data_IF_797986160067
#
_entry.id   IF_797986160067
#
_cell.length_a   1.000
_cell.length_b   1.000
_cell.length_c   1.000
_cell.angle_alpha   90.00
_cell.angle_beta   90.00
_cell.angle_gamma   90.00
#
_symmetry.space_group_name_H-M   'P 1'
#
loop_
_entity.id
_entity.type
_entity.pdbx_description
1 polymer ?
#
# COMPACT_ATOMS: atom_id res chain seq x y z
N UNK A 1 10.67 -15.89 -23.01
CA UNK A 1 10.89 -16.41 -21.41
C UNK A 1 10.74 -14.91 -20.83
N UNK A 2 9.87 -14.68 -20.30
CA UNK A 2 10.35 -13.68 -19.28
C UNK A 2 10.88 -14.06 -17.61
N UNK A 3 12.07 -13.29 -17.40
CA UNK A 3 12.69 -13.61 -16.47
C UNK A 3 12.06 -13.23 -15.36
N UNK A 4 11.88 -14.68 -14.01
CA UNK A 4 11.33 -13.99 -12.86
C UNK A 4 11.63 -13.10 -12.61
N UNK A 5 12.97 -12.42 -12.23
CA UNK A 5 13.39 -10.56 -12.28
C UNK A 5 13.27 -10.09 -12.58
N UNK A 6 12.66 -9.83 -13.75
CA UNK A 6 11.87 -8.58 -14.95
C UNK A 6 11.10 -8.67 -14.26
N UNK A 7 9.82 -9.79 -14.18
CA UNK A 7 8.97 -9.61 -13.25
C UNK A 7 8.49 -9.24 -11.99
N UNK A 8 9.53 -9.53 -10.93
CA UNK A 8 9.64 -8.99 -9.80
C UNK A 8 9.71 -7.62 -9.43
N UNK A 9 11.03 -6.76 -10.73
CA UNK A 9 11.24 -5.90 -10.67
C UNK A 9 10.11 -4.99 -11.67
N UNK A 10 8.88 -5.21 -12.27
CA UNK A 10 8.19 -4.90 -12.46
C UNK A 10 6.71 -4.30 -11.62
N UNK A 11 6.93 -5.48 -10.61
CA UNK A 11 5.61 -5.40 -9.72
C UNK A 11 6.13 -4.42 -8.77
N UNK A 12 7.50 -4.83 -8.37
CA UNK A 12 8.23 -3.38 -7.41
C UNK A 12 7.80 -2.39 -7.92
N UNK A 13 8.24 -1.85 -9.10
CA UNK A 13 8.26 -0.24 -9.91
C UNK A 13 6.58 0.05 -9.82
N UNK A 14 5.64 -1.08 -10.34
CA UNK A 14 4.65 -0.87 -9.88
C UNK A 14 3.45 -0.30 -8.58
N UNK A 15 4.52 -1.06 -7.69
CA UNK A 15 4.10 -0.85 -6.22
C UNK A 15 4.49 0.36 -5.36
N UNK A 16 6.04 0.89 -5.99
CA UNK A 16 6.54 2.10 -6.02
C UNK A 16 5.53 3.56 -6.61
N UNK A 17 4.93 3.38 -7.92
CA UNK A 17 4.19 4.29 -8.23
C UNK A 17 2.54 4.28 -7.36
N UNK A 18 2.20 3.02 -6.77
CA UNK A 18 0.62 3.06 -6.24
C UNK A 18 0.92 4.02 -4.63
N UNK A 19 2.25 3.30 -4.33
CA UNK A 19 2.47 3.88 -2.70
C UNK A 19 2.52 5.52 -3.31
N UNK A 20 3.40 6.29 -3.91
CA UNK A 20 3.71 7.68 -4.31
C UNK A 20 1.67 8.04 -4.70
N UNK A 21 1.09 7.86 -5.18
CA UNK A 21 0.31 8.09 -5.40
C UNK A 21 -0.85 7.72 -3.90
N UNK A 22 -0.73 6.89 -3.20
CA UNK A 22 -1.19 6.69 -2.18
C UNK A 22 -1.03 7.83 -1.37
N UNK A 23 0.32 8.12 -0.52
CA UNK A 23 1.08 9.09 -0.30
C UNK A 23 0.35 10.81 -0.41
N UNK A 24 0.47 10.65 -1.98
CA UNK A 24 0.12 12.37 -2.04
C UNK A 24 -1.22 12.29 -2.16
N UNK A 25 -2.40 11.91 -2.30
CA UNK A 25 -3.83 11.62 -2.05
C UNK A 25 -4.03 11.35 -0.37
N UNK A 26 -2.98 11.09 0.11
CA UNK A 26 -3.31 10.75 1.64
C UNK A 26 -2.78 12.77 2.22
N UNK A 27 -2.02 13.25 1.62
CA UNK A 27 -1.32 14.28 2.01
C UNK A 27 -2.75 15.52 1.41
N UNK A 28 -3.00 15.23 0.45
CA UNK A 28 -4.09 16.10 -0.50
C UNK A 28 -5.14 16.21 0.71
N UNK A 29 -5.40 15.05 1.23
CA UNK A 29 -7.01 15.24 2.26
C UNK A 29 -6.71 15.33 3.59
N UNK A 30 -5.19 15.22 3.96
CA UNK A 30 -5.13 16.12 5.51
C UNK A 30 -4.73 17.90 5.31
N UNK A 31 -4.36 18.25 4.11
CA UNK A 31 -4.31 19.17 3.57
C UNK A 31 -5.49 20.17 3.49
N UNK A 32 -6.16 19.91 2.54
CA UNK A 32 -7.60 20.18 2.47
C UNK A 32 -8.55 20.27 3.87
N UNK A 33 -8.14 19.24 5.12
CA UNK A 33 -8.30 19.48 5.91
C UNK A 33 -8.08 20.96 6.93
N UNK A 34 -7.00 20.63 6.63
CA UNK A 34 -6.29 21.86 7.62
C UNK A 34 -6.61 23.17 6.85
N UNK A 35 -6.97 23.31 5.46
CA UNK A 35 -6.80 24.38 4.78
C UNK A 35 -8.43 24.85 4.77
N UNK A 36 -9.54 23.91 4.93
CA UNK A 36 -11.01 24.20 4.68
C UNK A 36 -11.24 24.97 5.95
N UNK A 37 -11.20 26.24 5.37
CA UNK A 37 -12.18 27.35 6.51
C UNK A 37 -13.38 27.21 6.69
N UNK A 38 -13.62 26.27 8.00
CA UNK A 38 -15.32 26.13 8.19
C UNK A 38 -16.18 27.12 8.61
N UNK A 39 -17.33 27.33 7.28
CA UNK A 39 -18.22 28.21 7.69
C UNK A 39 -18.90 27.79 8.85
N UNK A 40 -19.15 26.82 9.30
CA UNK A 40 -19.91 26.53 11.27
C UNK A 40 -18.42 26.17 11.78
N UNK A 41 -18.64 26.82 12.69
CA UNK A 41 -17.85 27.01 13.94
C UNK A 41 -16.59 25.61 14.62
N UNK A 42 -17.01 24.43 13.86
CA UNK A 42 -16.08 23.17 14.01
C UNK A 42 -15.12 23.29 13.36
N UNK A 43 -13.64 23.17 13.21
CA UNK A 43 -12.72 22.92 12.96
C UNK A 43 -12.60 20.96 12.97
N UNK A 44 -12.87 20.84 11.53
CA UNK A 44 -12.26 19.54 10.65
C UNK A 44 -11.17 18.99 11.56
N UNK A 45 -11.19 18.16 12.59
CA UNK A 45 -10.11 17.32 13.07
C UNK A 45 -9.73 16.35 11.57
N UNK A 46 -8.17 16.49 11.12
CA UNK A 46 -7.76 15.04 10.75
C UNK A 46 -7.82 13.67 11.39
N UNK A 47 -8.53 12.61 10.50
CA UNK A 47 -9.07 11.11 12.28
C UNK A 47 -7.33 11.24 12.07
N UNK A 48 -6.98 10.28 12.81
CA UNK A 48 -5.61 9.87 13.34
C UNK A 48 -5.50 8.96 12.11
N UNK A 49 -6.23 7.96 11.61
CA UNK A 49 -6.21 6.94 10.42
C UNK A 49 -5.21 7.23 9.49
N UNK A 50 -5.78 8.47 9.21
CA UNK A 50 -4.94 9.70 7.86
C UNK A 50 -3.91 9.50 8.12
N UNK A 51 -3.16 10.14 8.94
CA UNK A 51 -1.72 10.15 9.48
C UNK A 51 -0.91 8.99 9.26
N UNK A 52 -1.31 7.69 10.18
CA UNK A 52 -1.14 6.64 9.83
C UNK A 52 -1.02 6.21 8.16
N UNK A 53 -1.67 6.12 7.57
CA UNK A 53 -2.05 5.90 6.22
C UNK A 53 -0.80 6.32 5.22
N UNK A 54 -0.75 7.64 5.44
CA UNK A 54 0.33 8.67 4.91
C UNK A 54 1.90 8.24 5.67
N UNK A 55 1.50 7.82 6.97
CA UNK A 55 3.19 7.58 7.54
C UNK A 55 3.72 6.00 6.70
N UNK A 56 2.30 4.89 6.88
CA UNK A 56 2.93 3.72 5.64
C UNK A 56 2.91 3.78 4.56
N UNK A 57 2.70 4.88 3.73
CA UNK A 57 2.81 5.00 2.14
C UNK A 57 3.67 5.52 2.06
N UNK A 58 4.81 6.33 2.68
CA UNK A 58 6.05 6.94 3.03
C UNK A 58 6.87 5.78 3.17
N UNK A 59 6.57 4.84 4.19
CA UNK A 59 7.86 4.11 4.99
C UNK A 59 7.41 2.94 3.62
N UNK A 60 6.80 2.86 2.65
CA UNK A 60 6.48 1.87 1.62
C UNK A 60 7.54 2.33 0.24
N UNK A 61 7.47 3.57 0.06
CA UNK A 61 8.58 3.70 -0.75
C UNK A 61 9.87 3.51 -0.35
N UNK A 62 9.68 4.03 0.82
CA UNK A 62 11.82 3.85 0.88
C UNK A 62 11.90 2.32 1.24
N UNK A 63 11.51 1.69 1.49
CA UNK A 63 11.65 0.17 1.24
C UNK A 63 11.61 -0.84 0.07
N UNK A 64 10.39 0.38 -0.70
CA UNK A 64 10.48 -0.35 -2.55
C UNK A 64 11.89 0.13 -3.17
N UNK A 65 12.00 1.43 -2.75
CA UNK A 65 13.81 2.45 -3.45
C UNK A 65 14.98 0.75 -2.35
N UNK A 66 14.73 0.80 -1.55
CA UNK A 66 15.78 -0.32 -0.67
C UNK A 66 15.63 -1.47 -1.62
N UNK A 67 14.53 -2.02 -1.78
CA UNK A 67 14.12 -3.74 -1.93
C UNK A 67 14.70 -3.52 -3.60
N UNK A 68 14.47 -2.33 -4.58
CA UNK A 68 15.03 -1.80 -6.01
C UNK A 68 16.72 -1.96 -5.88
N UNK A 69 17.06 -1.45 -4.43
CA UNK A 69 18.79 -1.33 -4.29
C UNK A 69 19.06 -2.77 -4.06
N UNK A 70 18.84 -3.63 -3.57
CA UNK A 70 18.72 -5.34 -2.82
C UNK A 70 19.03 -6.18 -4.40
N UNK A 71 17.66 -5.64 -5.51
CA UNK A 71 17.75 -6.67 -6.41
C UNK A 71 19.04 -6.48 -7.50
N UNK A 72 19.10 -5.25 -7.61
CA UNK A 72 20.84 -4.58 -8.07
C UNK A 72 22.00 -4.96 -7.96
N UNK A 73 22.32 -5.04 -6.96
CA UNK A 73 23.54 -5.76 -5.80
C UNK A 73 23.14 -6.70 -5.46
N UNK A 74 22.34 -7.65 -5.50
CA UNK A 74 22.19 -9.07 -5.28
C UNK A 74 21.93 -9.48 -3.42
N UNK A 75 21.88 -8.40 -3.27
CA UNK A 75 21.79 -7.72 -1.93
C UNK A 75 20.74 -8.32 -0.47
N UNK A 76 20.67 -9.49 -0.34
CA UNK A 76 19.36 -10.23 0.54
C UNK A 76 19.05 -9.26 1.81
N UNK A 77 19.69 -8.49 1.81
CA UNK A 77 19.24 -8.27 3.44
C UNK A 77 18.45 -7.04 3.35
N UNK A 78 18.23 -6.17 2.24
CA UNK A 78 17.73 -5.01 2.42
C UNK A 78 16.50 -5.34 1.28
N UNK A 79 16.05 -6.58 1.51
CA UNK A 79 14.31 -7.38 0.41
C UNK A 79 13.87 -7.64 1.85
N UNK A 80 14.50 -8.10 2.91
CA UNK A 80 13.82 -8.56 4.09
C UNK A 80 12.91 -7.49 4.99
N UNK A 81 13.46 -6.01 5.29
CA UNK A 81 12.63 -5.34 5.58
C UNK A 81 11.55 -4.66 4.75
N UNK A 82 11.69 -4.94 3.42
CA UNK A 82 11.02 -4.49 2.53
C UNK A 82 9.34 -5.88 2.83
N UNK A 83 9.87 -7.13 2.89
CA UNK A 83 8.95 -8.05 3.06
C UNK A 83 8.02 -8.03 4.10
N UNK A 84 8.46 -7.55 5.33
CA UNK A 84 7.71 -7.20 6.54
C UNK A 84 6.71 -5.85 6.55
N UNK A 85 6.79 -5.23 5.73
CA UNK A 85 6.34 -4.25 5.79
C UNK A 85 5.22 -4.74 4.56
N UNK A 86 5.49 -5.49 3.41
CA UNK A 86 4.56 -5.76 2.79
C UNK A 86 3.69 -6.94 3.18
N UNK A 87 3.59 -7.96 4.46
CA UNK A 87 2.99 -8.33 5.21
C UNK A 87 2.25 -7.84 6.14
N UNK A 88 2.60 -6.86 6.88
CA UNK A 88 1.58 -5.82 7.50
C UNK A 88 0.78 -4.77 7.06
N UNK A 89 1.07 -3.97 5.56
CA UNK A 89 0.36 -4.26 4.78
C UNK A 89 -0.97 -4.60 3.97
N UNK A 90 -0.41 -5.98 3.93
CA UNK A 90 -1.44 -7.28 3.64
C UNK A 90 -2.67 -7.36 4.97
N UNK A 91 -1.84 -7.38 6.43
CA UNK A 91 -2.94 -7.81 7.25
C UNK A 91 -3.67 -6.60 7.45
N UNK A 92 -3.13 -5.49 7.35
CA UNK A 92 -4.06 -4.07 7.80
C UNK A 92 -5.28 -4.57 6.17
N UNK A 93 -4.67 -4.24 5.23
CA UNK A 93 -6.11 -4.10 4.24
C UNK A 93 -7.30 -5.89 4.50
N UNK A 94 -6.25 -6.86 4.50
CA UNK A 94 -7.72 -7.87 4.81
C UNK A 94 -8.57 -7.42 6.13
N UNK A 95 -8.10 -6.74 7.46
CA UNK A 95 -8.75 -6.30 8.35
C UNK A 95 -9.90 -5.36 8.01
N UNK A 96 -9.29 -4.47 6.97
CA UNK A 96 -10.26 -3.46 6.67
C UNK A 96 -11.34 -3.74 5.80
N UNK A 97 -10.67 -5.17 4.91
CA UNK A 97 -11.60 -5.98 4.12
C UNK A 97 -13.09 -6.71 4.94
N UNK A 98 -12.74 -6.84 5.77
CA UNK A 98 -13.31 -8.11 7.17
C UNK A 98 -14.19 -7.10 7.47
N UNK A 99 -13.41 -6.06 7.92
CA UNK A 99 -14.38 -4.50 8.34
C UNK A 99 -15.82 -3.90 7.97
N UNK A 100 -15.27 -4.11 6.45
CA UNK A 100 -15.92 -3.48 5.44
C UNK A 100 -17.34 -4.04 4.88
N UNK A 101 -17.02 -5.77 4.76
CA UNK A 101 -17.84 -7.03 4.65
C UNK A 101 -18.98 -6.65 5.66
N UNK A 102 -18.45 -6.92 7.01
CA UNK A 102 -19.16 -6.97 8.47
C UNK A 102 -20.38 -5.81 8.90
N UNK A 103 -19.77 -4.79 8.59
CA UNK A 103 -20.26 -3.47 8.50
C UNK A 103 -21.33 -2.76 7.90
N UNK A 104 -21.47 -3.24 6.25
CA UNK A 104 -22.18 -2.56 5.39
C UNK A 104 -23.26 -2.96 4.68
N UNK A 105 -24.50 -2.34 4.44
CA UNK A 105 -25.40 -2.84 3.73
C UNK A 105 -24.95 -2.90 1.78
N UNK A 106 -25.64 -4.10 1.86
CA UNK A 106 -24.71 -4.18 0.33
C UNK A 106 -25.84 -3.67 -0.52
N UNK A 107 -26.31 -2.62 -0.28
CA UNK A 107 -27.28 -2.47 -1.68
C UNK A 107 -26.77 -0.80 -2.05
N UNK A 108 -25.76 -0.47 -1.47
CA UNK A 108 -24.92 0.98 -1.90
C UNK A 108 -23.91 0.88 -2.88
N UNK A 109 -24.36 1.31 -4.51
CA UNK A 109 -23.47 1.30 -5.19
C UNK A 109 -22.08 1.62 -5.25
N UNK A 110 -21.50 2.43 -4.09
CA UNK A 110 -20.33 2.83 -3.44
C UNK A 110 -20.04 1.91 -2.56
N UNK A 111 -20.55 0.80 -2.02
CA UNK A 111 -19.85 -0.01 -1.38
C UNK A 111 -18.93 -0.76 -2.05
N UNK A 112 -19.54 -1.35 -3.39
CA UNK A 112 -19.55 -2.19 -4.34
C UNK A 112 -18.04 -1.90 -4.75
N UNK A 113 -17.92 -0.23 -5.44
CA UNK A 113 -16.43 0.13 -5.76
C UNK A 113 -15.60 -0.19 -4.94
N UNK A 114 -16.06 0.30 -3.59
CA UNK A 114 -15.23 0.15 -2.20
C UNK A 114 -14.34 -1.08 -2.51
N UNK A 115 -15.70 -1.90 -2.32
CA UNK A 115 -15.28 -3.66 -2.10
C UNK A 115 -14.09 -4.05 -3.13
N UNK A 116 -14.65 -4.03 -4.75
CA UNK A 116 -13.42 -4.26 -5.78
C UNK A 116 -12.39 -3.65 -5.32
N UNK A 117 -12.32 -2.46 -4.95
CA UNK A 117 -10.76 -1.55 -4.95
C UNK A 117 -10.05 -1.99 -3.80
N UNK A 118 -10.30 -2.84 -2.65
CA UNK A 118 -9.62 -3.56 -1.77
C UNK A 118 -9.35 -4.31 -2.11
N UNK A 119 -10.47 -5.62 -2.91
CA UNK A 119 -10.19 -6.67 -3.08
C UNK A 119 -8.77 -6.77 -4.48
N UNK A 120 -9.00 -5.84 -5.25
CA UNK A 120 -8.27 -5.65 -6.52
C UNK A 120 -6.42 -5.14 -5.61
N UNK A 121 -6.65 -4.48 -4.42
CA UNK A 121 -5.42 -4.23 -3.98
C UNK A 121 -4.59 -5.10 -3.51
N UNK A 122 -5.64 -5.93 -2.60
CA UNK A 122 -5.45 -7.17 -2.05
C UNK A 122 -4.55 -8.56 -2.73
N UNK A 123 -5.09 -8.62 -3.52
CA UNK A 123 -4.44 -9.16 -4.76
C UNK A 123 -3.33 -8.66 -5.19
N UNK A 124 -3.20 -7.24 -5.47
CA UNK A 124 -1.95 -6.84 -5.95
C UNK A 124 -0.91 -7.27 -4.86
N UNK A 125 -0.92 -6.63 -3.95
CA UNK A 125 0.07 -6.64 -2.76
C UNK A 125 0.40 -8.44 -2.35
N UNK A 126 -0.83 -9.13 -2.51
CA UNK A 126 -0.34 -10.76 -2.04
C UNK A 126 0.52 -11.37 -3.26
N UNK A 127 0.14 -10.67 -5.04
CA UNK A 127 1.08 -11.14 -6.10
C UNK A 127 2.65 -10.63 -5.75
N UNK A 128 2.94 -8.73 -5.25
CA UNK A 128 4.27 -8.58 -5.13
C UNK A 128 4.64 -9.92 -3.82
N UNK A 129 3.82 -10.12 -2.57
CA UNK A 129 4.59 -11.04 -1.77
C UNK A 129 5.27 -12.35 -2.05
N UNK A 130 4.55 -12.95 -3.06
CA UNK A 130 4.48 -14.22 -3.71
C UNK A 130 5.96 -13.89 -4.60
N UNK A 131 5.99 -12.98 -5.45
CA UNK A 131 7.64 -13.14 -6.22
C UNK A 131 8.46 -12.39 -5.85
N UNK A 132 8.19 -11.46 -4.26
CA UNK A 132 9.55 -10.85 -3.08
C UNK A 132 10.04 -12.30 -2.68
N UNK A 133 9.37 -13.10 -2.41
CA UNK A 133 9.94 -14.28 -2.02
C UNK A 133 10.15 -15.01 -2.28
N UNK A 134 9.57 -15.54 -3.55
CA UNK A 134 10.79 -16.37 -5.09
C UNK A 134 12.06 -15.48 -5.18
N UNK A 135 11.77 -14.52 -5.58
CA UNK A 135 13.26 -13.93 -5.84
C UNK A 135 14.13 -14.23 -4.83
N UNK A 136 14.13 -13.94 -3.25
CA UNK A 136 14.38 -13.68 -2.22
C UNK A 136 14.98 -15.23 -1.99
N UNK A 137 14.22 -16.45 -2.26
CA UNK A 137 14.71 -17.82 -2.50
C UNK A 137 15.19 -17.93 -3.72
N UNK A 138 15.67 -17.47 -4.48
CA UNK A 138 16.14 -17.32 -6.11
C UNK A 138 17.94 -16.82 -5.51
N UNK A 139 18.24 -16.15 -4.77
CA UNK A 139 19.32 -15.26 -4.28
C UNK A 139 20.19 -16.17 -2.91
N UNK A 140 19.45 -17.14 -2.59
CA UNK A 140 19.84 -18.43 -1.30
C UNK A 140 20.46 -19.48 -2.30
#
# INVERSE_FOLDING_TARGET
MVSMRTLTWTFILMQLVISCACFIASLAIISAKFNSVSVYEDKQYVSFEWWIFCGLSFSMIINTVAAMYALSEHNRFLLIPHILVLVLCNTLACYVLHYTVANFDSTDFNWHIGLMTIIFTESFLLSCLVFEVRTLRSMT
#
